data_IF_141333900168
#
_entry.id   IF_141333900168
#
_cell.length_a   1.000
_cell.length_b   1.000
_cell.length_c   1.000
_cell.angle_alpha   90.00
_cell.angle_beta   90.00
_cell.angle_gamma   90.00
#
_symmetry.space_group_name_H-M   'P 1'
#
loop_
_entity.id
_entity.type
_entity.pdbx_description
1 polymer ?
#
# COMPACT_ATOMS: atom_id res chain seq x y z
N UNK A 1 12.26 -4.88 -19.06
CA UNK A 1 13.42 -4.88 -17.71
C UNK A 1 12.55 -3.57 -16.99
N UNK A 2 12.58 -2.92 -15.88
CA UNK A 2 12.39 -2.15 -14.97
C UNK A 2 13.47 -1.44 -14.30
N UNK A 3 14.42 -1.77 -14.37
CA UNK A 3 15.79 -1.66 -13.69
C UNK A 3 15.89 0.11 -14.31
N UNK A 4 16.19 1.02 -12.78
CA UNK A 4 16.21 2.20 -12.85
C UNK A 4 14.95 3.21 -13.38
N UNK A 5 14.02 2.59 -13.55
CA UNK A 5 12.82 3.23 -14.09
C UNK A 5 11.51 2.75 -12.96
N UNK A 6 10.26 3.52 -13.35
CA UNK A 6 9.57 3.60 -12.24
C UNK A 6 8.36 2.38 -12.64
N UNK A 7 8.09 1.45 -11.81
CA UNK A 7 6.98 0.99 -12.06
C UNK A 7 5.63 1.36 -11.58
N UNK A 8 4.91 0.46 -12.77
CA UNK A 8 3.12 1.33 -12.60
C UNK A 8 2.72 0.27 -12.71
N UNK A 9 1.93 -0.25 -11.86
CA UNK A 9 1.18 -1.34 -11.14
C UNK A 9 -0.14 -0.86 -10.83
N UNK A 10 -1.16 -1.61 -11.94
CA UNK A 10 -2.87 -1.57 -11.13
C UNK A 10 -2.69 -2.63 -10.31
N UNK A 11 -3.98 -1.88 -8.74
CA UNK A 11 -4.27 -2.58 -7.49
C UNK A 11 -5.48 -3.85 -8.19
N UNK A 12 -5.02 -4.99 -7.72
CA UNK A 12 -5.42 -6.66 -7.36
C UNK A 12 -4.23 -7.68 -7.72
N UNK A 13 -4.90 -8.82 -7.87
CA UNK A 13 -3.99 -9.72 -7.90
C UNK A 13 -3.40 -10.73 -6.92
N UNK A 14 -2.29 -8.99 -6.60
CA UNK A 14 -1.63 -9.66 -5.04
C UNK A 14 -1.80 -8.25 -4.18
N UNK A 15 -0.69 -8.78 -2.89
CA UNK A 15 -0.83 -7.65 -1.62
C UNK A 15 0.28 -6.61 -2.75
N UNK A 16 -0.58 -5.37 -2.24
CA UNK A 16 0.18 -4.39 -2.40
C UNK A 16 2.19 -3.97 -1.97
N UNK A 17 2.11 -4.84 -1.15
CA UNK A 17 3.44 -4.96 -0.38
C UNK A 17 4.17 -6.04 -1.19
N UNK A 18 3.36 -6.71 -1.68
CA UNK A 18 4.02 -7.73 -2.78
C UNK A 18 4.80 -6.95 -4.20
N UNK A 19 3.90 -6.11 -4.40
CA UNK A 19 4.05 -5.37 -5.48
C UNK A 19 5.39 -4.60 -5.35
N UNK A 20 5.34 -3.58 -4.18
CA UNK A 20 6.97 -3.05 -3.77
C UNK A 20 7.68 -4.12 -3.68
N UNK A 21 7.39 -5.17 -2.77
CA UNK A 21 9.21 -6.42 -2.72
C UNK A 21 9.07 -6.97 -4.82
N UNK A 22 8.39 -7.14 -5.30
CA UNK A 22 9.20 -7.28 -6.94
C UNK A 22 9.58 -6.43 -7.56
N UNK A 23 9.06 -5.09 -7.15
CA UNK A 23 9.63 -4.11 -8.05
C UNK A 23 10.85 -3.49 -7.36
N UNK A 24 11.03 -3.75 -6.30
CA UNK A 24 12.85 -3.43 -5.76
C UNK A 24 13.48 -4.78 -6.20
N UNK A 25 13.02 -6.13 -6.31
CA UNK A 25 13.90 -7.60 -6.62
C UNK A 25 13.93 -7.20 -8.12
N UNK A 26 13.39 -6.77 -8.98
CA UNK A 26 13.56 -5.75 -10.32
C UNK A 26 14.27 -4.76 -10.38
N UNK A 27 15.15 -4.05 -9.67
CA UNK A 27 15.73 -3.14 -9.21
C UNK A 27 15.16 -1.61 -9.96
N UNK A 28 13.57 -1.42 -9.61
CA UNK A 28 12.69 -0.40 -10.12
C UNK A 28 13.10 1.02 -9.02
N UNK A 29 13.51 2.15 -9.55
CA UNK A 29 13.66 3.39 -9.20
C UNK A 29 12.98 3.88 -7.96
N UNK A 30 11.32 3.58 -8.51
CA UNK A 30 9.91 3.58 -7.73
C UNK A 30 9.29 3.07 -7.60
N UNK A 31 7.86 2.85 -7.27
CA UNK A 31 6.53 2.29 -7.90
C UNK A 31 5.19 3.21 -7.47
N UNK A 32 4.43 3.27 -8.36
CA UNK A 32 3.32 3.98 -8.35
C UNK A 32 2.54 3.07 -8.83
N UNK A 33 1.67 3.12 -7.58
CA UNK A 33 0.27 2.07 -8.16
C UNK A 33 -0.99 2.69 -7.85
N UNK A 34 -1.88 2.21 -8.86
CA UNK A 34 -2.62 2.85 -9.16
C UNK A 34 -4.41 2.23 -8.99
N UNK A 35 -5.74 2.81 -8.66
CA UNK A 35 -6.54 1.66 -8.10
C UNK A 35 -7.26 1.40 -9.53
N UNK A 36 -8.23 0.18 -9.40
CA UNK A 36 -8.70 -0.63 -10.57
C UNK A 36 -9.56 -0.44 -11.36
N UNK A 37 -10.77 0.99 -10.43
CA UNK A 37 -11.76 1.79 -10.96
C UNK A 37 -13.04 0.48 -11.01
N UNK A 38 -13.46 -0.54 -10.63
CA UNK A 38 -13.89 -1.11 -10.45
C UNK A 38 -15.36 -1.03 -10.22
N UNK A 39 -15.28 -0.34 -8.85
CA UNK A 39 -16.65 0.01 -8.32
C UNK A 39 -15.76 2.03 -8.08
N UNK A 40 -17.11 2.66 -7.50
CA UNK A 40 -17.11 3.96 -7.23
C UNK A 40 -15.65 3.91 -6.21
N UNK A 41 -16.23 3.48 -5.00
CA UNK A 41 -14.67 3.54 -3.85
C UNK A 41 -13.36 3.03 -4.08
N UNK A 42 -13.14 2.56 -5.17
CA UNK A 42 -11.94 2.46 -6.13
C UNK A 42 -11.23 2.99 -7.28
N UNK A 43 -11.96 4.58 -7.60
CA UNK A 43 -11.45 5.41 -8.00
C UNK A 43 -10.26 6.08 -7.86
N UNK A 44 -11.00 7.26 -6.57
CA UNK A 44 -9.75 7.75 -5.74
C UNK A 44 -8.19 7.06 -5.27
N UNK A 45 -7.38 7.97 -5.03
CA UNK A 45 -6.06 7.85 -4.47
C UNK A 45 -6.58 6.90 -3.22
N UNK A 46 -5.65 6.12 -2.11
CA UNK A 46 -6.21 5.96 -1.32
C UNK A 46 -4.39 5.72 -0.35
N UNK A 47 -4.48 5.86 1.01
CA UNK A 47 -3.31 5.52 1.88
C UNK A 47 -3.26 4.36 1.95
N UNK A 48 -1.82 3.60 1.38
CA UNK A 48 -1.58 2.29 1.50
C UNK A 48 0.07 2.04 2.30
N UNK A 49 -0.16 1.39 2.67
CA UNK A 49 1.10 0.51 3.59
C UNK A 49 1.74 -0.65 2.57
N UNK A 50 3.43 -0.28 1.69
CA UNK A 50 3.95 -0.97 1.52
C UNK A 50 3.99 -2.29 2.33
N UNK A 51 4.29 -2.13 3.38
CA UNK A 51 5.16 -3.01 4.68
C UNK A 51 6.22 -2.31 5.39
N UNK A 52 6.90 -2.59 6.43
CA UNK A 52 8.53 -2.11 6.63
C UNK A 52 9.40 -2.26 5.91
N UNK A 53 9.91 -3.34 5.46
CA UNK A 53 10.59 -3.59 4.49
C UNK A 53 10.42 -3.23 3.09
N UNK A 54 9.93 -2.36 2.90
CA UNK A 54 9.52 -1.72 1.80
C UNK A 54 10.59 -0.33 1.50
N UNK A 55 11.47 -0.57 0.35
CA UNK A 55 12.91 0.34 -0.08
C UNK A 55 12.34 1.23 -1.10
N UNK A 56 11.31 0.98 -1.53
CA UNK A 56 11.12 2.12 -2.88
C UNK A 56 10.53 3.14 -2.20
N UNK A 57 10.92 4.29 -3.00
CA UNK A 57 9.45 5.59 -2.70
C UNK A 57 8.18 5.18 -3.66
N UNK A 58 7.12 5.54 -3.14
CA UNK A 58 5.95 4.35 -3.27
C UNK A 58 4.70 6.31 -3.61
N UNK A 59 3.70 6.15 -4.29
CA UNK A 59 2.70 6.99 -4.50
C UNK A 59 1.28 6.02 -4.90
N UNK A 60 0.16 6.16 -4.11
CA UNK A 60 -0.78 5.50 -5.04
C UNK A 60 -1.85 6.29 -5.88
N UNK A 61 -2.06 6.49 -7.23
CA UNK A 61 -2.66 7.06 -7.53
C UNK A 61 -4.05 6.82 -7.86
N UNK A 62 -5.31 7.66 -8.53
CA UNK A 62 -6.19 7.73 -9.07
C UNK A 62 -6.58 6.42 -10.31
N UNK A 63 -7.27 5.89 -10.16
CA UNK A 63 -7.55 5.42 -11.71
C UNK A 63 -7.35 6.03 -12.90
N UNK A 64 -7.77 7.18 -13.21
CA UNK A 64 -8.15 7.81 -14.05
C UNK A 64 -6.38 8.22 -14.52
N UNK A 65 -6.01 8.60 -13.30
CA UNK A 65 -4.19 9.08 -13.91
C UNK A 65 -3.08 7.67 -13.85
N UNK A 66 -3.70 6.95 -13.18
CA UNK A 66 -2.72 5.31 -13.56
C UNK A 66 -3.25 5.10 -15.00
N UNK A 67 -4.35 5.00 -15.19
CA UNK A 67 -5.14 4.51 -17.03
C UNK A 67 -4.57 5.50 -17.71
N UNK A 68 -4.51 6.49 -17.89
CA UNK A 68 -3.53 7.64 -18.55
C UNK A 68 -2.13 7.52 -18.55
N UNK A 69 -1.36 6.97 -17.70
CA UNK A 69 0.15 6.25 -17.37
C UNK A 69 -0.05 5.17 -18.12
N UNK A 70 -0.79 4.61 -18.36
CA UNK A 70 -0.64 2.85 -18.83
C UNK A 70 -0.70 3.65 -20.39
N UNK A 71 -1.69 4.05 -20.99
CA UNK A 71 -2.04 4.27 -22.25
C UNK A 71 -0.66 4.86 -22.82
N UNK A 72 -0.36 5.64 -21.69
CA UNK A 72 1.11 6.66 -22.56
C UNK A 72 2.15 5.81 -22.51
N UNK A 73 2.38 4.91 -21.50
CA UNK A 73 3.48 4.11 -21.66
C UNK A 73 3.54 3.09 -22.59
N UNK A 74 2.42 2.88 -23.47
CA UNK A 74 2.13 1.35 -24.33
C UNK A 74 1.91 2.28 -25.11
N UNK A 75 1.93 3.32 -25.87
CA UNK A 75 2.23 3.81 -26.94
C UNK A 75 3.23 4.28 -27.80
N UNK A 76 4.01 3.89 -29.05
CA UNK A 76 5.52 3.66 -29.52
C UNK A 76 5.56 4.88 -29.67
N UNK A 77 4.56 5.92 -30.23
CA UNK A 77 5.15 7.24 -30.29
C UNK A 77 5.20 8.40 -29.54
N UNK A 78 5.10 7.57 -28.20
CA UNK A 78 4.83 8.60 -26.88
C UNK A 78 6.07 8.27 -26.09
N UNK A 79 7.30 9.27 -25.71
CA UNK A 79 8.67 9.05 -25.00
C UNK A 79 8.02 9.16 -23.90
N UNK A 80 7.48 8.49 -23.08
CA UNK A 80 6.61 8.96 -21.47
C UNK A 80 7.96 8.62 -20.63
N UNK A 81 7.90 9.89 -19.71
CA UNK A 81 8.83 9.76 -19.08
C UNK A 81 7.94 10.71 -17.43
N UNK A 82 8.02 10.22 -16.03
CA UNK A 82 7.73 10.81 -14.99
C UNK A 82 8.29 11.22 -14.11
N UNK A 83 8.22 12.74 -13.48
CA UNK A 83 9.45 12.90 -12.53
C UNK A 83 8.46 12.99 -11.04
N UNK A 84 9.36 12.14 -10.20
CA UNK A 84 8.38 12.16 -8.76
C UNK A 84 9.14 12.49 -8.24
N UNK A 85 8.57 13.43 -6.88
CA UNK A 85 8.80 14.50 -6.09
C UNK A 85 7.78 13.59 -4.81
N UNK A 86 8.97 13.17 -3.94
CA UNK A 86 7.98 12.75 -2.72
C UNK A 86 9.08 13.81 -1.32
N UNK A 87 8.01 14.14 -0.79
CA UNK A 87 8.62 15.09 0.41
C UNK A 87 8.53 13.98 1.70
N UNK A 88 9.02 13.76 2.42
CA UNK A 88 8.95 12.82 3.62
C UNK A 88 9.35 13.70 4.32
N UNK A 89 8.37 13.70 5.32
CA UNK A 89 8.53 14.13 6.86
C UNK A 89 8.78 13.24 8.47
N UNK A 90 10.10 13.44 8.74
CA UNK A 90 10.41 12.86 9.54
C UNK A 90 9.34 12.60 11.08
N UNK A 91 8.27 12.07 10.45
CA UNK A 91 6.71 11.78 11.46
C UNK A 91 7.47 11.04 12.46
N UNK A 92 6.89 11.81 13.98
CA UNK A 92 7.83 10.95 15.54
C UNK A 92 7.54 9.69 15.32
N UNK A 93 7.84 8.87 15.67
CA UNK A 93 7.40 7.66 16.61
C UNK A 93 6.10 8.02 17.41
N UNK A 94 5.05 6.66 16.46
CA UNK A 94 3.81 6.78 17.22
C UNK A 94 4.13 5.32 18.02
N UNK A 95 4.25 5.29 19.22
CA UNK A 95 4.59 3.86 19.98
C UNK A 95 3.07 3.27 20.20
N UNK A 96 3.33 1.86 19.55
CA UNK A 96 2.09 1.51 19.46
C UNK A 96 2.11 -0.14 20.29
N UNK A 97 1.38 -0.75 20.66
CA UNK A 97 1.03 -1.36 21.99
C UNK A 97 -0.15 -2.39 21.92
N UNK A 98 -0.15 -3.84 22.08
CA UNK A 98 -0.91 -4.82 21.92
C UNK A 98 -1.42 -4.95 23.41
N UNK A 99 -2.89 -5.06 23.98
CA UNK A 99 -3.06 -5.62 24.71
C UNK A 99 -4.04 -6.92 24.77
N UNK A 100 -3.27 -7.78 25.88
CA UNK A 100 -4.02 -8.73 26.20
C UNK A 100 -4.21 -9.24 27.11
N UNK A 101 -5.47 -9.97 27.34
CA UNK A 101 -6.63 -10.31 28.06
C UNK A 101 -6.48 -11.98 28.35
N UNK A 102 -6.50 -12.39 29.42
CA UNK A 102 -6.80 -14.24 29.46
C UNK A 102 -7.82 -14.70 30.20
N UNK A 103 -8.85 -15.46 29.80
CA UNK A 103 -9.77 -15.58 31.30
C UNK A 103 -9.38 -15.84 32.25
N UNK A 104 -10.05 -16.05 33.17
CA UNK A 104 -9.76 -16.43 34.72
C UNK A 104 -8.94 -17.72 34.90
N UNK A 105 -9.86 -18.51 34.01
CA UNK A 105 -10.25 -19.80 33.88
C UNK A 105 -9.60 -20.51 32.65
N UNK A 106 -9.58 -21.54 33.08
CA UNK A 106 -9.24 -22.75 31.41
C UNK A 106 -7.78 -23.16 31.72
N UNK A 107 -6.96 -23.76 30.14
CA UNK A 107 -5.95 -24.88 30.86
C UNK A 107 -5.14 -23.76 30.03
N UNK A 108 -4.14 -23.09 31.10
CA UNK A 108 -2.87 -22.38 30.81
C UNK A 108 -2.09 -22.69 29.59
N UNK A 109 -1.97 -24.25 29.20
CA UNK A 109 -1.18 -24.69 28.42
C UNK A 109 -2.18 -25.11 27.01
N UNK A 110 -3.33 -24.66 26.98
CA UNK A 110 -4.01 -24.94 25.77
C UNK A 110 -5.07 -24.08 25.17
N UNK A 111 -4.28 -22.35 24.95
CA UNK A 111 -4.74 -21.30 24.78
C UNK A 111 -5.34 -21.23 23.12
N UNK A 112 -6.97 -20.50 23.27
CA UNK A 112 -7.13 -20.02 21.64
C UNK A 112 -7.40 -18.43 21.92
N UNK A 113 -6.13 -18.15 20.52
CA UNK A 113 -6.46 -16.59 20.61
C UNK A 113 -7.54 -16.39 19.74
N UNK A 114 -8.34 -15.33 20.09
CA UNK A 114 -9.44 -14.34 19.69
C UNK A 114 -8.79 -12.77 19.54
N UNK A 115 -9.22 -12.63 18.35
CA UNK A 115 -8.24 -10.91 18.48
C UNK A 115 -9.00 -10.25 17.33
N UNK A 116 -8.82 -8.71 17.69
CA UNK A 116 -9.02 -7.47 16.91
C UNK A 116 -7.73 -6.36 17.04
N UNK A 117 -8.42 -5.50 16.38
CA UNK A 117 -7.37 -4.27 15.85
C UNK A 117 -8.32 -3.35 16.74
N UNK A 118 -7.40 -2.30 17.72
CA UNK A 118 -7.63 -1.13 18.04
C UNK A 118 -7.59 0.20 17.38
N UNK A 119 -6.74 0.32 16.62
CA UNK A 119 -6.35 1.20 16.02
C UNK A 119 -7.53 1.57 14.65
N UNK A 120 -7.68 2.65 13.80
CA UNK A 120 -8.36 3.04 12.68
C UNK A 120 -7.48 4.00 12.00
N UNK A 121 -8.46 4.28 10.75
CA UNK A 121 -7.69 5.41 9.86
C UNK A 121 -8.15 7.15 10.71
N UNK A 122 -7.11 7.87 10.13
CA UNK A 122 -7.91 9.21 10.53
C UNK A 122 -8.74 10.04 10.05
N UNK A 123 -9.45 9.53 8.78
CA UNK A 123 -10.50 9.79 8.43
C UNK A 123 -12.01 9.57 8.84
N UNK A 124 -11.80 9.18 9.72
CA UNK A 124 -13.13 7.96 10.13
C UNK A 124 -13.09 7.66 11.84
N UNK A 125 -13.95 7.38 12.52
CA UNK A 125 -14.49 6.86 13.54
C UNK A 125 -14.20 5.39 14.25
N UNK A 126 -13.75 4.66 13.13
CA UNK A 126 -13.43 3.36 13.53
C UNK A 126 -14.81 2.50 13.91
N UNK A 127 -15.56 2.94 13.74
CA UNK A 127 -17.14 2.07 14.27
C UNK A 127 -17.34 0.54 14.07
N UNK A 128 -16.69 0.37 12.38
CA UNK A 128 -16.39 -1.46 11.63
C UNK A 128 -15.58 -1.50 11.47
N UNK A 129 -14.22 -0.56 11.60
CA UNK A 129 -12.70 -1.00 11.06
C UNK A 129 -11.75 -0.09 12.20
N UNK A 130 -11.99 -0.94 13.52
CA UNK A 130 -12.48 -2.15 13.88
C UNK A 130 -13.37 -2.53 15.08
#
# INVERSE_FOLDING_TARGET
PVAGRVALEKRGVCAFSDKGVLAAQNNAAAILIYNDGVTPDRVQPMAINLGQENVLPALFLSFPVGQALTDAAQDPLTNTSVQLVINVQNLPLSPVGNICADTPTGDATQTIVIGSHSDSVEEGPGINDN
#
